data_IF_742935645768
#
_entry.id   IF_742935645768
#
_cell.length_a   1.000
_cell.length_b   1.000
_cell.length_c   1.000
_cell.angle_alpha   90.00
_cell.angle_beta   90.00
_cell.angle_gamma   90.00
#
_symmetry.space_group_name_H-M   'P 1'
#
loop_
_entity.id
_entity.type
_entity.pdbx_description
1 polymer ?
#
# COMPACT_ATOMS: atom_id res chain seq x y z
N UNK A 1 33.70 -60.94 36.12
CA UNK A 1 32.06 -60.60 37.33
C UNK A 1 30.92 -59.83 36.80
N UNK A 2 30.23 -60.82 36.35
CA UNK A 2 28.81 -60.42 35.80
C UNK A 2 27.99 -60.90 37.27
N UNK A 3 26.75 -59.92 37.30
CA UNK A 3 25.83 -59.55 36.95
C UNK A 3 24.77 -58.47 37.25
N UNK A 4 23.61 -57.73 36.96
CA UNK A 4 22.40 -58.69 36.63
C UNK A 4 21.64 -57.32 36.19
N UNK A 5 21.08 -57.91 34.87
CA UNK A 5 19.66 -56.99 34.08
C UNK A 5 18.43 -57.01 35.00
N UNK A 6 17.44 -55.99 34.98
CA UNK A 6 15.97 -56.26 34.72
C UNK A 6 15.54 -56.06 33.79
N UNK A 7 14.71 -56.59 33.39
CA UNK A 7 13.78 -56.58 32.21
C UNK A 7 12.74 -56.87 32.81
N UNK A 8 11.47 -55.70 32.07
CA UNK A 8 9.95 -55.93 31.73
C UNK A 8 9.78 -55.04 30.86
N UNK A 9 9.32 -55.18 29.26
CA UNK A 9 8.01 -55.82 28.96
C UNK A 9 7.27 -54.62 28.63
N UNK A 10 7.09 -54.40 27.48
CA UNK A 10 7.07 -55.42 26.17
C UNK A 10 5.07 -55.00 25.49
N UNK A 11 4.71 -54.17 24.81
CA UNK A 11 3.85 -54.58 24.05
C UNK A 11 4.19 -53.69 22.59
N UNK A 12 4.30 -54.09 21.17
CA UNK A 12 4.38 -54.17 19.92
C UNK A 12 2.64 -54.25 19.74
N UNK A 13 2.08 -53.36 18.61
CA UNK A 13 0.99 -53.63 18.51
C UNK A 13 1.17 -53.41 16.79
N UNK A 14 1.09 -54.32 15.86
CA UNK A 14 1.56 -53.89 14.46
C UNK A 14 0.06 -53.08 13.69
N UNK A 15 -0.17 -52.84 12.84
CA UNK A 15 -0.68 -53.37 11.29
C UNK A 15 -2.16 -53.24 11.49
N UNK A 16 -3.27 -52.98 10.80
CA UNK A 16 -3.39 -53.31 9.22
C UNK A 16 -4.31 -52.35 8.45
N UNK A 17 -4.31 -51.39 7.46
CA UNK A 17 -5.13 -50.87 6.85
C UNK A 17 -6.53 -51.13 6.41
N UNK A 18 -7.28 -50.70 5.66
CA UNK A 18 -8.34 -51.07 4.34
C UNK A 18 -9.38 -50.03 4.55
N UNK A 19 -9.42 -49.30 3.31
CA UNK A 19 -10.98 -49.34 2.28
C UNK A 19 -11.99 -48.49 2.75
N UNK A 20 -12.19 -47.93 1.54
CA UNK A 20 -13.53 -47.37 1.27
C UNK A 20 -13.16 -45.68 0.75
N UNK A 21 -12.92 -45.39 -0.87
CA UNK A 21 -13.89 -45.54 -1.98
C UNK A 21 -15.20 -44.96 -1.80
N UNK A 22 -15.27 -44.24 -2.21
CA UNK A 22 -16.69 -43.78 -2.94
C UNK A 22 -16.49 -42.50 -3.09
N UNK A 23 -16.99 -42.36 -4.43
CA UNK A 23 -16.69 -41.59 -5.76
C UNK A 23 -18.07 -40.00 -5.63
N UNK A 24 -17.73 -38.82 -5.81
CA UNK A 24 -18.64 -38.29 -6.43
C UNK A 24 -18.22 -36.95 -7.09
N UNK A 25 -17.78 -36.51 -8.20
CA UNK A 25 -17.81 -35.35 -8.64
C UNK A 25 -19.00 -34.34 -7.99
N UNK A 26 -18.64 -33.22 -8.07
CA UNK A 26 -19.22 -31.68 -8.65
C UNK A 26 -17.94 -30.65 -8.94
N UNK A 27 -17.54 -30.63 -9.64
CA UNK A 27 -16.78 -29.36 -10.05
C UNK A 27 -17.99 -28.51 -10.20
N UNK A 28 -17.91 -27.54 -9.56
CA UNK A 28 -18.61 -26.40 -9.79
C UNK A 28 -17.69 -25.01 -10.45
N UNK A 29 -18.31 -24.35 -11.08
CA UNK A 29 -17.89 -23.47 -12.41
C UNK A 29 -17.18 -22.12 -11.57
N UNK A 30 -15.91 -21.63 -11.74
CA UNK A 30 -15.67 -20.13 -11.65
C UNK A 30 -16.15 -19.77 -13.14
N UNK A 31 -16.66 -18.54 -13.25
CA UNK A 31 -17.47 -17.18 -13.92
C UNK A 31 -16.50 -16.17 -14.19
N UNK A 32 -16.11 -17.24 -15.82
CA UNK A 32 -15.17 -16.54 -16.69
C UNK A 32 -15.21 -14.46 -17.36
N UNK A 33 -14.21 -14.07 -16.62
CA UNK A 33 -14.19 -12.16 -17.18
C UNK A 33 -13.99 -12.52 -18.48
N UNK A 34 -14.91 -11.32 -19.31
CA UNK A 34 -14.58 -11.76 -20.67
C UNK A 34 -13.47 -10.26 -21.28
N UNK A 35 -12.45 -10.61 -22.21
CA UNK A 35 -11.87 -9.50 -22.86
C UNK A 35 -12.72 -8.75 -23.88
N UNK A 36 -12.14 -7.82 -23.84
CA UNK A 36 -12.41 -6.82 -24.68
C UNK A 36 -11.48 -7.30 -26.01
N UNK A 37 -12.73 -7.54 -27.34
CA UNK A 37 -12.67 -7.70 -28.62
C UNK A 37 -12.35 -6.23 -29.34
N UNK A 38 -11.35 -5.56 -30.03
CA UNK A 38 -11.01 -4.77 -30.67
C UNK A 38 -11.57 -5.30 -32.22
N UNK A 39 -12.29 -4.55 -32.85
CA UNK A 39 -12.88 -4.61 -34.40
C UNK A 39 -11.73 -3.34 -34.93
N UNK A 40 -10.79 -3.38 -36.04
CA UNK A 40 -10.36 -2.34 -36.83
C UNK A 40 -11.37 -3.01 -38.29
N UNK A 41 -12.33 -1.63 -38.89
CA UNK A 41 -12.90 -2.06 -40.15
C UNK A 41 -13.23 -0.11 -41.15
N UNK A 42 -12.04 0.01 -42.12
CA UNK A 42 -11.90 0.68 -42.83
C UNK A 42 -13.02 0.64 -44.17
N UNK A 43 -13.90 1.56 -44.29
CA UNK A 43 -14.03 1.64 -45.61
C UNK A 43 -14.48 2.93 -45.98
N UNK A 44 -14.23 4.10 -46.97
CA UNK A 44 -14.60 5.17 -47.60
C UNK A 44 -15.53 4.84 -48.55
N UNK A 45 -16.82 5.46 -48.43
CA UNK A 45 -16.99 6.11 -49.94
C UNK A 45 -18.68 6.89 -49.90
N UNK A 46 -18.12 7.88 -50.52
CA UNK A 46 -19.42 9.02 -50.89
C UNK A 46 -20.76 8.51 -51.34
N UNK A 47 -21.66 9.42 -51.32
CA UNK A 47 -22.46 9.26 -52.24
C UNK A 47 -22.82 10.93 -52.27
N UNK A 48 -23.25 11.88 -53.33
CA UNK A 48 -24.03 13.08 -53.74
C UNK A 48 -25.42 12.99 -53.45
N UNK A 49 -25.98 13.85 -52.93
CA UNK A 49 -27.56 14.38 -53.27
C UNK A 49 -27.52 15.87 -52.58
N UNK A 50 -27.73 16.71 -53.89
CA UNK A 50 -28.27 17.82 -54.33
C UNK A 50 -30.01 17.84 -54.37
N UNK A 51 -30.70 18.31 -53.98
CA UNK A 51 -31.90 19.10 -54.28
C UNK A 51 -32.41 20.56 -53.46
N UNK A 52 -32.96 21.27 -54.15
CA UNK A 52 -34.24 22.03 -53.50
C UNK A 52 -33.92 22.97 -52.38
N UNK A 53 -33.94 24.42 -52.84
CA UNK A 53 -33.97 25.45 -52.10
C UNK A 53 -35.48 25.58 -51.79
N UNK A 54 -36.02 25.55 -51.20
CA UNK A 54 -37.32 26.84 -50.67
C UNK A 54 -37.11 28.07 -49.99
N UNK A 55 -36.91 29.27 -49.91
CA UNK A 55 -37.06 30.33 -49.05
C UNK A 55 -38.22 30.44 -48.26
N UNK A 56 -38.92 30.55 -46.94
CA UNK A 56 -39.78 31.85 -46.56
C UNK A 56 -38.93 32.68 -45.35
N UNK A 57 -39.23 33.72 -45.37
CA UNK A 57 -38.74 34.53 -44.05
C UNK A 57 -40.21 35.86 -43.75
N UNK A 58 -40.29 36.13 -43.19
CA UNK A 58 -40.37 36.54 -41.39
C UNK A 58 -41.14 36.75 -41.08
N UNK A 59 -41.92 36.86 -39.91
CA UNK A 59 -43.23 37.39 -39.51
C UNK A 59 -42.63 37.29 -37.54
N UNK A 60 -42.41 38.89 -37.73
CA UNK A 60 -42.58 39.52 -35.88
C UNK A 60 -43.42 38.96 -35.48
N UNK A 61 -42.47 38.11 -33.91
CA UNK A 61 -42.69 38.91 -32.55
C UNK A 61 -42.17 39.61 -31.80
N UNK A 62 -42.67 40.60 -31.91
CA UNK A 62 -41.92 41.94 -31.20
C UNK A 62 -41.63 41.54 -29.50
N UNK A 63 -40.46 41.91 -29.18
CA UNK A 63 -39.84 41.55 -28.18
C UNK A 63 -40.88 42.13 -26.98
N UNK A 64 -40.59 41.47 -25.80
CA UNK A 64 -41.08 42.25 -24.80
C UNK A 64 -41.18 41.00 -23.59
N UNK A 65 -39.64 40.95 -22.98
CA UNK A 65 -39.39 40.37 -21.64
C UNK A 65 -37.63 41.50 -21.60
N UNK A 66 -38.06 42.57 -21.18
CA UNK A 66 -37.23 43.09 -20.16
C UNK A 66 -37.21 41.43 -18.75
N UNK A 67 -36.94 40.39 -19.18
CA UNK A 67 -35.82 39.59 -18.70
C UNK A 67 -34.49 40.00 -18.25
N UNK A 68 -34.34 41.02 -17.30
CA UNK A 68 -33.22 40.92 -16.65
C UNK A 68 -32.67 39.31 -16.73
N UNK A 69 -31.85 38.88 -17.27
CA UNK A 69 -31.12 37.23 -17.52
C UNK A 69 -30.09 37.66 -16.48
N UNK A 70 -31.02 37.41 -15.31
CA UNK A 70 -30.38 37.35 -13.68
C UNK A 70 -29.04 36.39 -13.93
N UNK A 71 -28.12 36.48 -14.63
CA UNK A 71 -26.78 35.56 -15.05
C UNK A 71 -27.01 34.71 -12.92
N UNK A 72 -27.42 33.62 -13.58
CA UNK A 72 -27.19 32.83 -12.18
C UNK A 72 -25.80 33.28 -11.27
N UNK A 73 -25.61 34.12 -10.16
CA UNK A 73 -24.16 34.58 -9.31
C UNK A 73 -23.67 33.09 -9.50
N UNK A 74 -22.95 32.48 -9.71
CA UNK A 74 -22.05 31.29 -9.70
C UNK A 74 -21.64 30.98 -8.37
N UNK A 75 -21.98 29.77 -7.95
CA UNK A 75 -21.97 29.23 -6.21
C UNK A 75 -20.46 29.49 -5.85
N UNK A 76 -19.97 30.26 -6.39
CA UNK A 76 -18.05 29.77 -5.58
C UNK A 76 -17.28 31.40 -5.74
N UNK A 77 -17.98 32.61 -5.47
CA UNK A 77 -17.73 34.11 -5.23
C UNK A 77 -18.19 34.89 -4.68
N UNK A 78 -17.70 34.83 -3.07
CA UNK A 78 -18.16 35.74 -2.15
C UNK A 78 -18.22 37.47 -2.43
N UNK A 79 -18.60 37.92 -2.73
CA UNK A 79 -18.41 39.69 -2.84
C UNK A 79 -17.52 40.60 -2.28
N UNK A 80 -17.47 41.62 -3.01
CA UNK A 80 -15.77 41.87 -2.68
C UNK A 80 -15.74 42.60 -1.36
N UNK A 81 -17.00 43.24 -0.72
CA UNK A 81 -17.21 43.76 0.39
C UNK A 81 -17.06 42.58 2.00
N UNK A 82 -17.74 41.24 1.04
CA UNK A 82 -17.39 40.39 2.53
C UNK A 82 -15.65 39.64 1.86
N UNK A 83 -14.91 39.85 0.94
CA UNK A 83 -13.75 39.73 0.53
C UNK A 83 -12.90 40.28 2.01
N UNK A 84 -13.49 41.53 1.61
CA UNK A 84 -12.56 42.83 2.35
C UNK A 84 -13.11 42.79 3.98
N UNK A 85 -13.74 41.85 4.47
CA UNK A 85 -14.36 41.37 5.54
C UNK A 85 -13.70 40.01 6.24
N UNK A 86 -13.27 39.60 5.55
CA UNK A 86 -11.97 38.76 6.15
C UNK A 86 -12.91 37.38 5.44
N UNK A 87 -13.78 36.89 4.77
CA UNK A 87 -14.64 35.58 4.59
C UNK A 87 -13.96 34.34 4.18
N UNK A 88 -12.62 34.59 3.16
CA UNK A 88 -11.81 34.08 2.95
C UNK A 88 -10.28 33.19 3.70
N UNK A 89 -10.81 31.82 4.77
CA UNK A 89 -9.98 31.27 5.55
C UNK A 89 -9.25 30.74 4.96
N UNK A 90 -8.15 30.23 5.35
CA UNK A 90 -7.42 29.51 4.45
C UNK A 90 -7.35 28.31 5.26
N UNK A 91 -7.79 27.41 4.75
CA UNK A 91 -7.78 25.48 5.37
C UNK A 91 -6.20 25.02 5.77
N UNK A 92 -6.41 25.16 7.12
CA UNK A 92 -5.31 23.88 7.38
C UNK A 92 -5.34 22.89 7.13
N UNK A 93 -3.93 22.46 6.80
CA UNK A 93 -3.81 20.85 6.80
C UNK A 93 -3.15 20.01 8.04
N UNK A 94 -3.34 18.89 8.31
CA UNK A 94 -2.84 17.95 8.91
C UNK A 94 -1.68 17.39 8.67
N UNK A 95 -0.42 17.58 8.89
CA UNK A 95 0.60 17.34 8.37
C UNK A 95 0.34 15.22 8.42
N UNK A 96 1.34 14.58 7.43
CA UNK A 96 1.25 13.20 7.32
C UNK A 96 2.08 12.62 8.78
N UNK A 97 2.86 13.02 8.90
CA UNK A 97 3.65 12.94 9.96
C UNK A 97 4.06 13.59 11.40
N UNK A 98 3.18 14.04 12.35
CA UNK A 98 3.00 14.73 13.28
C UNK A 98 3.43 14.66 14.16
N UNK A 99 4.60 13.38 14.71
CA UNK A 99 5.32 12.81 15.44
C UNK A 99 6.74 13.27 15.33
N UNK A 100 7.47 13.77 14.08
CA UNK A 100 8.51 13.44 13.73
C UNK A 100 8.41 15.37 14.03
N UNK A 101 7.42 16.23 14.32
CA UNK A 101 7.88 17.84 14.35
C UNK A 101 8.66 18.10 13.36
N UNK A 102 8.16 18.13 11.87
CA UNK A 102 9.26 18.75 10.95
C UNK A 102 10.54 18.20 11.08
N UNK A 103 10.91 17.23 11.67
CA UNK A 103 12.32 16.71 11.10
C UNK A 103 12.24 15.54 10.09
N UNK A 104 12.96 15.09 9.39
CA UNK A 104 13.18 14.13 8.23
C UNK A 104 13.41 12.51 9.06
N UNK A 105 13.84 12.64 10.06
CA UNK A 105 13.95 11.60 10.82
C UNK A 105 14.68 11.77 12.11
N UNK A 106 14.06 10.83 13.42
CA UNK A 106 14.35 11.04 14.94
C UNK A 106 14.76 10.10 15.09
N UNK A 107 15.38 9.99 16.68
CA UNK A 107 15.95 9.03 17.02
C UNK A 107 14.77 8.16 17.80
N UNK A 108 14.15 6.74 18.17
CA UNK A 108 13.77 6.95 19.26
C UNK A 108 13.95 5.00 20.26
N UNK A 109 13.51 4.60 20.65
CA UNK A 109 13.71 3.53 21.94
C UNK A 109 12.90 2.55 21.37
N UNK A 110 12.69 0.96 21.12
CA UNK A 110 12.09 0.07 21.11
C UNK A 110 11.14 -0.12 22.18
N UNK A 111 9.63 -0.17 22.38
CA UNK A 111 9.55 -0.52 23.52
C UNK A 111 8.60 -1.95 23.48
N UNK A 112 8.41 -2.37 22.33
CA UNK A 112 8.15 -3.76 22.04
C UNK A 112 8.13 -3.81 20.45
N UNK A 113 8.57 -5.38 20.14
CA UNK A 113 8.36 -5.44 18.84
C UNK A 113 7.65 -6.92 18.77
N UNK A 114 6.40 -6.50 17.70
CA UNK A 114 5.45 -7.26 17.79
C UNK A 114 5.53 -7.56 15.94
N UNK A 115 4.10 -8.55 15.76
CA UNK A 115 3.59 -8.72 14.71
C UNK A 115 2.31 -7.99 14.19
N UNK A 116 1.92 -7.38 13.58
CA UNK A 116 0.20 -6.91 13.24
C UNK A 116 -0.25 -7.73 11.90
N UNK A 117 -1.57 -8.25 11.77
CA UNK A 117 -2.14 -8.79 10.80
C UNK A 117 -2.82 -7.13 9.66
N UNK A 118 -2.81 -7.43 8.46
CA UNK A 118 -2.83 -5.72 7.86
C UNK A 118 -4.44 -6.06 7.83
N UNK A 119 -4.79 -5.14 7.21
CA UNK A 119 -6.36 -4.88 6.97
C UNK A 119 -6.63 -5.75 5.75
N UNK A 120 -7.85 -6.25 5.56
CA UNK A 120 -8.64 -7.16 4.61
C UNK A 120 -8.03 -6.27 3.16
N UNK A 121 -8.20 -6.77 2.12
CA UNK A 121 -8.10 -7.89 1.46
C UNK A 121 -6.91 -8.70 1.67
N UNK A 122 -5.77 -8.13 2.38
CA UNK A 122 -4.17 -8.73 2.36
C UNK A 122 -4.33 -9.03 3.58
N UNK A 123 -3.16 -10.36 3.42
CA UNK A 123 -3.02 -11.63 4.44
C UNK A 123 -1.39 -11.75 4.51
N UNK A 124 -1.32 -11.17 5.46
CA UNK A 124 0.38 -11.49 6.38
C UNK A 124 0.47 -11.06 7.43
N UNK A 125 1.79 -11.44 7.95
CA UNK A 125 2.54 -10.83 9.14
C UNK A 125 3.34 -9.91 9.24
N UNK A 126 3.04 -8.60 9.38
CA UNK A 126 3.43 -7.47 9.46
C UNK A 126 4.55 -6.79 10.17
N UNK A 127 5.73 -7.29 10.26
CA UNK A 127 6.17 -6.21 11.62
C UNK A 127 6.60 -5.86 11.73
N UNK A 128 6.52 -4.71 13.53
CA UNK A 128 5.92 -3.59 13.60
C UNK A 128 6.86 -3.59 15.40
N UNK A 129 7.18 -2.25 15.60
CA UNK A 129 7.29 -2.00 16.28
C UNK A 129 6.88 -0.53 17.47
N UNK A 130 6.39 -0.29 18.40
CA UNK A 130 6.13 0.73 19.80
C UNK A 130 7.45 1.20 19.51
N UNK A 131 7.59 2.08 19.13
CA UNK A 131 8.89 3.17 19.50
C UNK A 131 8.31 4.13 20.62
N UNK A 132 9.18 4.80 21.24
CA UNK A 132 8.97 6.19 21.94
C UNK A 132 10.34 7.21 21.57
N UNK A 133 10.03 8.30 20.76
CA UNK A 133 10.58 8.83 20.03
C UNK A 133 11.30 9.96 21.65
N UNK A 134 12.28 10.81 21.05
CA UNK A 134 12.86 11.93 21.81
C UNK A 134 11.98 12.78 22.36
N UNK A 135 11.12 12.95 21.39
CA UNK A 135 9.64 13.86 21.95
C UNK A 135 9.22 13.53 22.99
N UNK A 136 9.25 12.30 23.46
CA UNK A 136 8.09 11.37 23.84
C UNK A 136 7.08 10.71 23.57
N UNK A 137 6.37 11.22 22.37
CA UNK A 137 5.59 11.05 21.24
C UNK A 137 5.71 9.53 21.66
N UNK A 138 4.79 7.93 21.78
CA UNK A 138 5.00 6.95 21.15
C UNK A 138 4.12 6.54 20.15
N UNK A 139 4.76 5.71 18.93
CA UNK A 139 4.43 5.59 17.74
C UNK A 139 4.41 4.54 17.43
N UNK A 140 3.70 3.77 16.39
CA UNK A 140 4.37 2.27 15.65
C UNK A 140 4.72 2.81 14.30
N UNK A 141 6.30 2.06 14.26
CA UNK A 141 6.79 2.22 13.35
C UNK A 141 6.68 1.01 12.75
N UNK A 142 6.88 0.83 11.19
CA UNK A 142 7.24 -0.23 10.22
C UNK A 142 8.62 -0.70 10.60
N UNK A 143 8.82 -2.17 10.36
CA UNK A 143 9.96 -2.58 10.01
C UNK A 143 10.29 -3.35 8.43
N UNK A 144 11.02 -2.60 7.98
CA UNK A 144 11.09 -2.64 6.38
C UNK A 144 12.44 -4.27 6.13
N UNK A 145 11.92 -5.18 4.78
CA UNK A 145 12.85 -5.54 4.41
C UNK A 145 12.33 -7.50 5.22
N UNK A 146 12.40 -8.25 4.91
CA UNK A 146 13.28 -9.50 5.43
C UNK A 146 13.77 -9.44 7.11
N UNK A 147 13.60 -10.47 7.92
CA UNK A 147 13.93 -10.77 8.96
C UNK A 147 14.46 -9.09 10.14
N UNK A 148 14.86 -9.57 11.02
CA UNK A 148 15.03 -8.09 11.89
C UNK A 148 15.36 -8.79 13.08
N UNK A 149 16.57 -7.68 13.84
CA UNK A 149 17.54 -7.85 14.76
C UNK A 149 17.04 -6.93 16.16
N UNK A 150 15.75 -6.44 16.09
CA UNK A 150 15.38 -5.84 17.08
C UNK A 150 14.66 -6.22 18.51
N UNK A 151 15.06 -5.85 19.28
CA UNK A 151 14.56 -6.24 20.80
C UNK A 151 14.43 -4.67 21.27
N UNK A 152 13.75 -5.40 22.61
CA UNK A 152 13.04 -3.82 23.38
C UNK A 152 14.41 -3.42 23.61
N UNK A 153 14.22 -1.72 24.31
CA UNK A 153 15.35 -0.85 23.95
C UNK A 153 16.01 -0.89 23.09
N UNK A 154 16.11 -1.99 22.09
CA UNK A 154 17.22 -1.26 20.86
C UNK A 154 16.68 0.45 20.08
N UNK A 155 17.78 1.03 20.27
CA UNK A 155 18.29 2.11 19.44
C UNK A 155 17.68 2.26 18.11
N UNK A 156 16.66 3.13 17.59
CA UNK A 156 16.35 3.12 15.65
C UNK A 156 16.17 4.34 15.71
N UNK A 157 16.44 4.71 14.64
CA UNK A 157 16.79 5.79 13.56
C UNK A 157 14.85 5.64 12.84
N UNK A 158 14.00 6.70 13.32
CA UNK A 158 12.48 6.60 11.91
C UNK A 158 12.30 7.44 11.62
N UNK A 159 11.78 7.24 10.35
CA UNK A 159 11.07 8.40 9.82
C UNK A 159 9.47 8.65 8.90
N UNK A 160 9.56 9.23 8.30
CA UNK A 160 8.10 9.14 7.92
C UNK A 160 7.85 8.36 7.00
N UNK A 161 6.68 7.20 6.79
CA UNK A 161 6.07 7.10 5.75
C UNK A 161 5.14 6.11 6.47
N UNK A 162 4.07 6.10 5.81
CA UNK A 162 2.62 5.41 6.00
C UNK A 162 2.99 4.11 5.44
N UNK A 163 2.09 2.86 6.07
CA UNK A 163 2.45 1.99 5.41
C UNK A 163 0.84 1.35 5.28
N UNK A 164 0.33 1.46 3.87
CA UNK A 164 -0.95 1.31 3.66
C UNK A 164 -2.12 0.46 4.16
N UNK A 165 -1.40 -0.87 4.51
CA UNK A 165 -2.01 -2.35 4.59
C UNK A 165 -2.06 -2.18 6.52
N UNK A 166 -1.49 -1.53 6.99
CA UNK A 166 -1.67 -1.37 8.34
C UNK A 166 -2.43 0.20 8.84
N UNK A 167 -3.66 0.17 9.28
CA UNK A 167 -3.63 1.05 10.14
C UNK A 167 -2.93 1.46 11.43
N UNK A 168 -2.90 3.04 11.36
CA UNK A 168 -2.06 3.92 12.75
C UNK A 168 -0.40 3.63 12.36
N UNK A 169 0.05 2.33 11.68
CA UNK A 169 1.58 2.59 11.45
C UNK A 169 2.30 3.57 10.10
N UNK A 170 2.54 5.28 11.09
CA UNK A 170 2.36 6.25 9.81
C UNK A 170 4.14 6.16 9.89
N UNK A 171 4.49 5.61 10.48
CA UNK A 171 6.36 5.72 10.73
C UNK A 171 7.03 4.10 10.20
N UNK A 172 8.22 4.24 9.43
CA UNK A 172 9.49 3.60 9.15
C UNK A 172 10.54 3.56 9.78
N UNK A 173 10.85 2.39 10.54
CA UNK A 173 12.54 2.49 10.92
C UNK A 173 13.40 2.15 9.51
N UNK A 174 14.27 2.70 9.66
CA UNK A 174 15.84 3.05 8.57
C UNK A 174 16.99 1.88 9.19
N UNK A 175 16.52 1.12 8.19
CA UNK A 175 17.74 -0.39 7.71
C UNK A 175 18.87 0.37 7.73
N UNK A 176 20.41 -0.30 8.59
CA UNK A 176 21.51 0.06 8.12
C UNK A 176 22.20 1.45 9.18
N UNK A 177 21.01 1.61 10.26
CA UNK A 177 21.31 2.48 11.25
C UNK A 177 21.12 2.76 12.59
N UNK A 178 21.84 2.69 13.37
CA UNK A 178 21.90 2.68 14.87
C UNK A 178 21.89 0.84 15.35
N UNK A 179 21.11 0.49 15.87
CA UNK A 179 20.75 -1.14 16.28
C UNK A 179 20.05 -1.70 15.30
N UNK A 180 19.67 -1.14 14.36
CA UNK A 180 19.32 -1.44 13.13
C UNK A 180 19.88 -2.42 11.60
N UNK A 181 20.36 -3.30 12.00
CA UNK A 181 20.92 -4.46 11.18
C UNK A 181 20.47 -3.41 9.63
N UNK A 182 21.16 -4.17 8.76
CA UNK A 182 20.94 -3.94 7.38
C UNK A 182 20.06 -5.80 6.88
N UNK A 183 19.42 -5.61 6.03
CA UNK A 183 18.73 -7.11 5.60
C UNK A 183 19.71 -8.14 4.89
N UNK A 184 19.97 -8.86 5.32
CA UNK A 184 20.53 -10.34 4.94
C UNK A 184 20.78 -10.52 3.64
N UNK A 185 21.81 -10.97 3.33
CA UNK A 185 21.65 -11.13 1.51
C UNK A 185 21.01 -10.50 0.17
N UNK A 186 20.62 -8.77 0.36
CA UNK A 186 19.95 -8.19 -0.41
C UNK A 186 20.84 -7.91 -1.49
N UNK A 187 20.64 -7.93 -2.47
CA UNK A 187 21.23 -7.41 -4.26
C UNK A 187 20.71 -6.52 -4.66
N UNK A 188 19.36 -6.78 -5.07
CA UNK A 188 18.22 -5.11 -5.19
C UNK A 188 18.15 -4.25 -4.68
N UNK A 189 18.20 -2.66 -4.84
CA UNK A 189 17.55 -2.22 -3.48
C UNK A 189 18.29 -1.44 -2.30
N UNK A 190 19.56 -2.29 -2.16
CA UNK A 190 20.66 -2.27 -1.13
C UNK A 190 20.38 -0.95 -0.31
N UNK A 191 20.49 0.13 -1.05
CA UNK A 191 20.58 1.55 -0.39
C UNK A 191 19.54 1.95 0.49
N UNK A 192 17.83 1.07 0.19
CA UNK A 192 16.96 1.22 0.97
C UNK A 192 17.06 0.51 2.12
N UNK A 193 17.67 -0.78 2.47
CA UNK A 193 17.57 -1.55 3.58
C UNK A 193 18.88 -1.61 3.97
N UNK A 194 19.80 -0.91 4.20
CA UNK A 194 21.36 -0.89 4.63
C UNK A 194 21.63 -1.94 4.50
N UNK A 195 22.05 -2.55 2.87
CA UNK A 195 23.20 -3.58 2.57
C UNK A 195 24.20 -2.64 2.18
N UNK A 196 25.55 -2.83 2.17
CA UNK A 196 26.66 -2.41 1.63
C UNK A 196 26.76 -3.49 0.10
N UNK A 197 27.73 -2.66 -0.63
CA UNK A 197 27.93 -3.61 -1.80
C UNK A 197 28.84 -5.03 -1.26
N UNK A 198 28.48 -6.09 -1.95
CA UNK A 198 29.51 -6.95 -1.78
C UNK A 198 30.82 -6.61 -2.88
N UNK A 199 31.79 -6.80 -2.59
CA UNK A 199 32.88 -6.69 -2.89
C UNK A 199 33.01 -7.79 -3.52
N UNK A 200 33.52 -8.17 -5.06
CA UNK A 200 33.67 -9.08 -5.53
C UNK A 200 35.07 -9.63 -4.87
N UNK A 201 35.08 -10.64 -4.28
CA UNK A 201 36.32 -10.62 -4.14
C UNK A 201 37.63 -11.55 -5.40
N UNK A 202 38.81 -10.13 -5.38
CA UNK A 202 39.01 -10.66 -6.81
C UNK A 202 39.89 -11.93 -6.80
N UNK A 203 39.81 -12.51 -5.65
CA UNK A 203 40.18 -13.89 -5.60
C UNK A 203 38.90 -15.09 -5.59
N UNK A 204 37.93 -15.09 -6.05
CA UNK A 204 37.21 -16.11 -6.73
C UNK A 204 36.80 -16.27 -8.01
N UNK A 205 37.80 -15.65 -8.73
CA UNK A 205 37.93 -15.55 -10.03
C UNK A 205 38.91 -16.50 -10.71
N UNK A 206 39.24 -16.76 -9.91
CA UNK A 206 40.79 -18.37 -10.08
C UNK A 206 40.50 -19.52 -9.78
N UNK A 207 39.03 -20.50 -10.25
CA UNK A 207 39.20 -21.93 -9.78
C UNK A 207 38.98 -22.09 -11.77
N UNK A 208 39.43 -22.09 -12.17
CA UNK A 208 38.98 -22.94 -13.47
C UNK A 208 39.94 -24.38 -13.47
#
# INVERSE_FOLDING_TARGET
>A
MIPTATRVGGLVQRCVPLMGLFSRSSVMQPSAWKPAGQLAGSRNMATLGLLSRQKLAPTKAIISATASTQIPASRTYATLNQAIRGARIPRKKKPATPALNSCPQRRAVCLKVFTVKPKKPNSAQRKVARVRMTTGKVVLAYIPGEGHNLQEHSVVLVRGGRVADCPGVRYKIIRGALDCQGVLNRTKGRSKYGTKRVKADPAAGKKK
#
